data_IF_054630710653
#
_entry.id   IF_054630710653
#
_cell.length_a   1.000
_cell.length_b   1.000
_cell.length_c   1.000
_cell.angle_alpha   90.00
_cell.angle_beta   90.00
_cell.angle_gamma   90.00
#
_symmetry.space_group_name_H-M   'P 1'
#
loop_
_entity.id
_entity.type
_entity.pdbx_description
1 polymer ?
#
# COMPACT_ATOMS: atom_id res chain seq x y z
N UNK A 1 -17.29 -67.42 -78.69
CA UNK A 1 -16.15 -66.88 -78.20
C UNK A 1 -15.82 -65.69 -76.99
N UNK A 2 -16.58 -64.76 -76.81
CA UNK A 2 -16.16 -63.74 -75.94
C UNK A 2 -16.83 -64.40 -74.52
N UNK A 3 -17.75 -64.92 -74.57
CA UNK A 3 -18.35 -65.39 -73.35
C UNK A 3 -17.57 -66.60 -72.26
N UNK A 4 -17.04 -67.58 -73.03
CA UNK A 4 -16.25 -68.18 -72.07
C UNK A 4 -15.39 -67.86 -71.47
N UNK A 5 -14.45 -66.44 -72.02
CA UNK A 5 -13.20 -65.83 -71.34
C UNK A 5 -14.05 -64.77 -70.23
N UNK A 6 -15.33 -64.21 -70.36
CA UNK A 6 -15.69 -63.86 -69.01
C UNK A 6 -16.01 -64.28 -68.03
N UNK A 7 -16.56 -65.57 -68.14
CA UNK A 7 -16.82 -66.35 -66.72
C UNK A 7 -15.42 -67.16 -66.30
N UNK A 8 -14.19 -67.17 -67.39
CA UNK A 8 -12.69 -67.38 -66.56
C UNK A 8 -12.18 -66.43 -65.46
N UNK A 9 -12.48 -65.16 -66.11
CA UNK A 9 -11.82 -63.75 -65.47
C UNK A 9 -13.17 -63.67 -64.11
N UNK A 10 -14.35 -63.64 -64.20
CA UNK A 10 -15.12 -63.78 -63.09
C UNK A 10 -14.35 -64.98 -61.72
N UNK A 11 -14.55 -66.24 -62.46
CA UNK A 11 -13.91 -66.97 -61.84
C UNK A 11 -12.55 -66.54 -61.06
N UNK A 12 -11.54 -66.19 -61.26
CA UNK A 12 -10.53 -65.60 -61.16
C UNK A 12 -10.65 -64.69 -59.69
N UNK A 13 -11.68 -63.90 -60.06
CA UNK A 13 -11.83 -62.52 -59.17
C UNK A 13 -12.64 -63.05 -58.00
N UNK A 14 -13.58 -63.72 -58.29
CA UNK A 14 -14.37 -64.43 -57.09
C UNK A 14 -13.59 -65.00 -56.07
N UNK A 15 -12.50 -66.05 -56.52
CA UNK A 15 -11.00 -66.66 -55.89
C UNK A 15 -10.60 -65.79 -55.31
N UNK A 16 -10.16 -65.01 -55.93
CA UNK A 16 -9.35 -63.42 -54.89
C UNK A 16 -10.22 -62.96 -53.81
N UNK A 17 -11.91 -62.71 -53.96
CA UNK A 17 -12.38 -62.24 -53.13
C UNK A 17 -12.44 -63.00 -51.98
N UNK A 18 -12.92 -63.96 -51.99
CA UNK A 18 -12.79 -65.12 -51.37
C UNK A 18 -10.99 -65.13 -50.45
N UNK A 19 -10.22 -64.81 -51.19
CA UNK A 19 -9.21 -65.28 -50.28
C UNK A 19 -8.83 -64.06 -49.72
N UNK A 20 -9.04 -62.60 -50.47
CA UNK A 20 -8.84 -61.66 -49.49
C UNK A 20 -10.07 -61.46 -48.10
N UNK A 21 -11.09 -62.13 -48.42
CA UNK A 21 -12.18 -62.18 -47.44
C UNK A 21 -11.64 -62.96 -46.24
N UNK A 22 -11.20 -64.16 -46.26
CA UNK A 22 -10.27 -65.03 -45.41
C UNK A 22 -9.45 -64.83 -44.72
N UNK A 23 -8.50 -63.78 -45.54
CA UNK A 23 -7.86 -63.51 -44.48
C UNK A 23 -7.78 -61.77 -43.81
N UNK A 24 -8.75 -60.91 -44.24
CA UNK A 24 -9.62 -60.23 -43.23
C UNK A 24 -10.47 -60.84 -42.12
N UNK A 25 -10.97 -61.42 -42.45
CA UNK A 25 -11.91 -62.88 -41.30
C UNK A 25 -10.72 -63.05 -40.46
N UNK A 26 -9.54 -63.94 -40.92
CA UNK A 26 -8.54 -64.15 -39.78
C UNK A 26 -8.10 -62.62 -38.95
N UNK A 27 -7.81 -61.57 -39.74
CA UNK A 27 -7.43 -60.86 -39.09
C UNK A 27 -8.37 -59.86 -37.97
N UNK A 28 -9.41 -59.91 -38.30
CA UNK A 28 -11.25 -59.21 -37.58
C UNK A 28 -11.17 -60.50 -36.65
N UNK A 29 -10.64 -62.03 -36.50
CA UNK A 29 -10.70 -62.57 -35.54
C UNK A 29 -10.58 -61.93 -33.73
N UNK A 30 -11.37 -61.55 -33.38
CA UNK A 30 -10.84 -61.15 -31.91
C UNK A 30 -9.81 -62.18 -31.25
N UNK A 31 -8.90 -62.09 -30.32
CA UNK A 31 -7.84 -62.64 -29.95
C UNK A 31 -8.86 -63.67 -28.57
N UNK A 32 -8.52 -64.69 -28.72
CA UNK A 32 -9.52 -65.77 -28.47
C UNK A 32 -10.12 -65.82 -26.55
N UNK A 33 -10.93 -65.88 -26.39
CA UNK A 33 -11.79 -65.57 -24.78
C UNK A 33 -10.39 -66.11 -23.81
N UNK A 34 -9.59 -66.62 -23.44
CA UNK A 34 -8.33 -67.27 -22.33
C UNK A 34 -7.91 -66.13 -22.46
N UNK A 35 -7.51 -65.15 -22.95
CA UNK A 35 -6.67 -63.64 -22.61
C UNK A 35 -7.87 -62.87 -21.88
N UNK A 36 -8.42 -63.51 -20.41
CA UNK A 36 -8.47 -62.14 -19.97
C UNK A 36 -7.31 -61.46 -19.23
N UNK A 37 -7.98 -60.22 -18.26
CA UNK A 37 -7.01 -59.87 -17.52
C UNK A 37 -5.66 -60.26 -17.13
N UNK A 38 -4.42 -60.41 -17.93
CA UNK A 38 -3.46 -61.10 -17.57
C UNK A 38 -3.11 -60.56 -16.23
N UNK A 39 -3.14 -61.32 -15.17
CA UNK A 39 -2.38 -61.34 -14.00
C UNK A 39 -1.20 -60.78 -14.08
N UNK A 40 -0.93 -59.71 -13.48
CA UNK A 40 0.90 -59.03 -13.72
C UNK A 40 1.41 -59.57 -13.06
N UNK A 41 2.45 -60.08 -13.70
CA UNK A 41 3.82 -61.19 -13.06
C UNK A 41 4.51 -60.35 -12.03
N UNK A 42 5.50 -60.65 -11.86
CA UNK A 42 6.17 -60.24 -10.58
C UNK A 42 7.52 -59.30 -11.42
N UNK A 43 7.86 -59.46 -12.23
CA UNK A 43 9.08 -58.83 -13.25
C UNK A 43 7.89 -58.00 -13.44
N UNK A 44 6.61 -57.35 -14.23
CA UNK A 44 6.31 -56.05 -14.26
C UNK A 44 5.84 -55.28 -13.00
N UNK A 45 5.60 -55.68 -12.33
CA UNK A 45 5.22 -55.26 -11.05
C UNK A 45 6.98 -54.09 -10.50
N UNK A 46 7.68 -55.11 -10.34
CA UNK A 46 9.21 -54.43 -10.31
C UNK A 46 9.42 -53.70 -11.48
N UNK A 47 9.27 -53.77 -12.78
CA UNK A 47 9.37 -52.71 -13.64
C UNK A 47 8.16 -51.65 -13.90
N UNK A 48 7.23 -51.96 -13.02
CA UNK A 48 6.18 -50.25 -13.00
C UNK A 48 6.57 -49.64 -11.67
N UNK A 49 7.30 -50.33 -10.91
CA UNK A 49 7.74 -49.86 -9.89
C UNK A 49 9.38 -48.61 -9.70
N UNK A 50 10.04 -49.59 -10.96
CA UNK A 50 10.89 -48.45 -11.13
C UNK A 50 10.62 -47.53 -12.17
N UNK A 51 9.96 -47.34 -13.09
CA UNK A 51 9.52 -47.08 -14.51
C UNK A 51 8.93 -46.10 -13.98
N UNK A 52 7.44 -46.53 -13.17
CA UNK A 52 6.53 -45.39 -12.43
C UNK A 52 6.22 -45.07 -11.24
N UNK A 53 6.38 -46.01 -10.15
CA UNK A 53 5.86 -45.95 -9.06
C UNK A 53 7.05 -45.10 -8.25
N UNK A 54 7.96 -45.25 -8.21
CA UNK A 54 9.25 -44.65 -7.46
C UNK A 54 9.54 -43.40 -8.17
N UNK A 55 9.27 -43.26 -10.04
CA UNK A 55 9.72 -42.01 -9.99
C UNK A 55 8.55 -40.93 -9.48
N UNK A 56 7.14 -41.34 -9.82
CA UNK A 56 6.14 -40.68 -9.30
C UNK A 56 5.81 -40.26 -7.93
N UNK A 57 6.76 -41.15 -6.80
CA UNK A 57 6.39 -40.73 -5.80
C UNK A 57 7.86 -40.04 -5.29
N UNK A 58 8.91 -40.02 -6.27
CA UNK A 58 10.34 -38.74 -6.27
C UNK A 58 9.71 -37.67 -6.57
N UNK A 59 8.83 -37.34 -7.64
CA UNK A 59 8.16 -36.27 -7.67
C UNK A 59 7.21 -35.66 -7.00
N UNK A 60 6.33 -36.51 -5.94
CA UNK A 60 5.48 -35.44 -4.97
C UNK A 60 6.11 -35.48 -4.20
N UNK A 61 7.29 -35.95 -3.63
CA UNK A 61 8.41 -35.94 -2.05
C UNK A 61 9.23 -33.91 -2.80
N UNK A 62 9.52 -34.23 -4.18
CA UNK A 62 10.23 -32.75 -4.74
C UNK A 62 8.93 -31.54 -4.65
N UNK A 63 8.00 -32.26 -4.64
CA UNK A 63 7.20 -30.96 -4.76
C UNK A 63 6.68 -30.33 -3.56
N UNK A 64 6.88 -32.01 -2.41
CA UNK A 64 6.28 -31.19 -1.09
C UNK A 64 7.83 -30.04 -0.52
N UNK A 65 9.31 -31.08 -0.89
CA UNK A 65 9.98 -29.72 -0.38
C UNK A 65 10.26 -28.50 -1.11
N UNK A 66 9.64 -28.44 -2.24
CA UNK A 66 9.48 -26.76 -2.90
C UNK A 66 8.65 -26.25 -2.10
N UNK A 67 7.56 -26.63 -1.96
CA UNK A 67 6.33 -25.82 -1.25
C UNK A 67 6.42 -25.68 0.33
N UNK A 68 7.56 -26.51 0.84
CA UNK A 68 8.11 -26.31 2.11
C UNK A 68 9.29 -25.59 2.24
N UNK A 69 9.63 -25.20 1.02
CA UNK A 69 11.01 -24.24 0.80
C UNK A 69 10.27 -22.50 0.56
N UNK A 70 9.34 -22.48 -0.14
CA UNK A 70 8.23 -21.57 -0.41
C UNK A 70 7.89 -20.95 0.76
N UNK A 71 7.33 -22.00 1.59
CA UNK A 71 6.60 -21.64 3.15
C UNK A 71 8.29 -20.88 4.13
N UNK A 72 9.13 -21.58 4.11
CA UNK A 72 10.45 -20.97 4.62
C UNK A 72 10.60 -19.57 4.29
N UNK A 73 10.14 -19.59 2.99
CA UNK A 73 10.79 -18.13 2.59
C UNK A 73 9.53 -17.32 2.58
N UNK A 74 8.60 -17.39 3.05
CA UNK A 74 7.40 -16.31 3.22
C UNK A 74 7.76 -16.32 4.66
N UNK A 75 7.63 -17.26 6.05
CA UNK A 75 8.09 -17.39 7.60
C UNK A 75 9.29 -16.40 7.26
N UNK A 76 10.64 -16.50 6.42
CA UNK A 76 12.02 -15.18 6.46
C UNK A 76 11.10 -14.07 6.04
N UNK A 77 10.28 -13.42 5.18
CA UNK A 77 10.19 -12.63 4.79
C UNK A 77 9.06 -11.79 5.99
N UNK A 78 8.37 -12.49 6.55
CA UNK A 78 7.53 -12.23 7.75
C UNK A 78 8.48 -11.56 9.14
N UNK A 79 9.51 -12.69 8.85
CA UNK A 79 10.68 -12.37 10.28
C UNK A 79 11.43 -10.75 9.67
N UNK A 80 11.59 -11.10 8.77
CA UNK A 80 12.02 -9.45 8.12
C UNK A 80 11.70 -8.29 7.58
N UNK A 81 10.18 -8.56 7.83
CA UNK A 81 8.88 -7.26 7.90
C UNK A 81 9.00 -6.74 9.45
N UNK A 82 8.52 -7.85 10.17
CA UNK A 82 8.93 -7.40 11.82
C UNK A 82 10.02 -6.16 12.11
N UNK A 83 11.55 -7.05 12.01
CA UNK A 83 12.02 -5.77 11.81
C UNK A 83 12.16 -4.97 10.90
N UNK A 84 11.81 -5.10 9.89
CA UNK A 84 11.65 -3.44 8.95
C UNK A 84 10.61 -2.31 10.03
N UNK A 85 9.73 -3.08 10.43
CA UNK A 85 8.60 -2.33 10.76
C UNK A 85 9.02 -1.62 12.27
N UNK A 86 9.79 -2.87 12.70
CA UNK A 86 10.83 -1.61 14.28
C UNK A 86 11.78 -0.61 13.75
N UNK A 87 12.35 -0.88 12.43
CA UNK A 87 13.12 0.40 12.09
C UNK A 87 12.52 1.40 11.67
N UNK A 88 11.04 1.26 10.89
CA UNK A 88 10.97 2.47 10.32
C UNK A 88 9.65 3.20 11.62
N UNK A 89 9.40 2.49 12.87
CA UNK A 89 8.97 3.61 13.79
C UNK A 89 10.18 4.17 14.48
N UNK A 90 11.05 3.51 14.50
CA UNK A 90 12.88 4.37 14.95
C UNK A 90 13.04 5.55 14.47
N UNK A 91 12.55 5.59 13.06
CA UNK A 91 12.80 6.71 11.95
C UNK A 91 11.89 7.67 12.23
N UNK A 92 10.93 7.17 12.53
CA UNK A 92 9.41 8.32 12.49
C UNK A 92 9.76 8.77 13.73
N UNK A 93 9.94 7.80 15.12
CA UNK A 93 10.33 8.82 16.18
C UNK A 93 11.12 9.98 16.00
N UNK A 94 12.38 9.56 15.46
CA UNK A 94 13.67 10.65 14.85
C UNK A 94 13.28 11.76 13.99
N UNK A 95 12.00 11.70 12.83
CA UNK A 95 12.04 12.64 11.92
C UNK A 95 10.59 13.02 12.89
N UNK A 96 9.95 12.89 13.65
CA UNK A 96 9.26 13.73 14.71
C UNK A 96 9.63 14.18 15.77
N UNK A 97 10.60 13.37 16.32
CA UNK A 97 11.61 14.87 17.39
C UNK A 97 12.38 15.76 16.53
N UNK A 98 12.80 15.48 15.13
CA UNK A 98 13.22 16.59 14.18
C UNK A 98 12.47 17.37 14.17
N UNK A 99 11.29 17.55 13.36
CA UNK A 99 10.35 18.40 13.28
C UNK A 99 9.42 19.00 13.98
N UNK A 100 9.66 18.53 15.25
CA UNK A 100 9.30 19.66 16.47
C UNK A 100 10.33 20.44 17.16
N UNK A 101 11.57 19.74 17.12
CA UNK A 101 12.72 20.67 16.67
C UNK A 101 12.30 22.18 16.03
N UNK A 102 12.17 21.71 14.90
CA UNK A 102 12.13 22.96 13.81
C UNK A 102 11.01 23.87 14.13
N UNK A 103 10.06 23.12 14.27
CA UNK A 103 8.83 24.18 14.76
C UNK A 103 8.61 24.77 15.92
N UNK A 104 9.62 24.33 17.02
CA UNK A 104 9.89 25.30 17.86
C UNK A 104 10.91 26.49 17.80
N UNK A 105 11.50 25.82 17.47
CA UNK A 105 12.56 26.75 16.38
C UNK A 105 11.96 28.35 15.15
N UNK A 106 10.82 27.83 14.79
CA UNK A 106 9.75 28.42 13.74
C UNK A 106 8.93 29.36 14.44
N UNK A 107 8.50 28.43 15.99
CA UNK A 107 7.46 29.87 16.92
C UNK A 107 8.49 30.64 17.62
N UNK A 108 9.66 30.36 17.92
CA UNK A 108 10.57 31.02 18.53
C UNK A 108 10.58 32.50 17.48
N UNK A 109 10.97 32.15 16.12
CA UNK A 109 11.46 32.74 15.04
C UNK A 109 10.04 33.91 14.80
N UNK A 110 9.17 33.45 14.72
CA UNK A 110 7.66 34.14 14.28
C UNK A 110 7.33 35.25 15.68
N UNK A 111 7.56 34.28 17.06
CA UNK A 111 7.64 35.13 18.43
C UNK A 111 8.73 36.46 18.02
N UNK A 112 9.75 36.54 17.68
CA UNK A 112 10.48 37.06 17.49
C UNK A 112 10.26 38.41 16.49
N UNK A 113 9.90 38.19 15.76
CA UNK A 113 9.24 38.81 14.21
C UNK A 113 7.69 39.56 14.97
N UNK A 114 7.32 39.03 15.58
CA UNK A 114 5.97 39.57 15.56
C UNK A 114 6.66 41.04 16.63
N UNK A 115 7.42 40.76 17.44
CA UNK A 115 7.88 41.69 18.47
C UNK A 115 8.80 42.68 17.57
N UNK A 116 9.29 42.67 16.89
CA UNK A 116 10.17 43.55 16.23
C UNK A 116 9.18 44.41 15.03
N UNK A 117 7.96 43.56 14.78
CA UNK A 117 7.04 44.31 14.26
C UNK A 117 6.04 45.63 15.37
N UNK A 118 5.85 44.99 16.42
CA UNK A 118 5.22 45.53 17.06
C UNK A 118 6.22 46.51 18.29
N UNK A 119 7.53 46.92 17.80
CA UNK A 119 8.37 47.54 17.98
C UNK A 119 9.03 47.58 19.58
N UNK A 120 9.17 46.27 20.17
CA UNK A 120 9.66 45.64 20.90
C UNK A 120 11.00 44.54 21.09
N UNK A 121 12.10 45.41 20.40
CA UNK A 121 13.23 43.92 20.27
C UNK A 121 13.61 43.31 21.69
N UNK A 122 13.75 42.00 21.65
CA UNK A 122 13.68 40.71 22.32
C UNK A 122 15.11 40.37 22.45
N UNK A 123 15.96 41.17 21.75
CA UNK A 123 17.62 40.95 21.58
C UNK A 123 17.90 42.11 22.44
N UNK A 124 18.84 41.94 23.43
CA UNK A 124 19.49 42.94 24.14
C UNK A 124 20.27 43.93 23.52
N UNK A 125 20.96 43.48 22.53
CA UNK A 125 22.03 43.88 21.90
C UNK A 125 21.47 45.07 20.61
N UNK A 126 19.74 44.78 20.14
CA UNK A 126 19.28 45.49 19.22
C UNK A 126 18.58 46.91 20.16
N UNK A 127 18.21 46.09 21.46
CA UNK A 127 17.95 47.57 22.85
C UNK A 127 18.43 48.49 23.01
N UNK A 128 20.40 48.48 23.05
CA UNK A 128 21.20 49.16 23.38
C UNK A 128 20.89 49.48 22.23
N UNK A 129 21.11 49.64 20.95
CA UNK A 129 21.51 50.37 19.42
C UNK A 129 20.35 51.48 19.34
N UNK A 130 18.90 51.09 19.95
CA UNK A 130 17.88 51.81 19.91
C UNK A 130 18.03 52.84 20.87
N UNK A 131 18.44 52.52 22.13
CA UNK A 131 18.23 53.79 22.92
C UNK A 131 20.03 54.68 22.62
N UNK A 132 21.03 54.32 21.68
CA UNK A 132 21.70 54.97 21.04
C UNK A 132 21.34 55.91 20.01
N UNK A 133 20.53 55.32 19.24
CA UNK A 133 20.18 56.23 18.25
C UNK A 133 18.87 56.94 18.85
N UNK A 134 17.62 56.97 19.85
CA UNK A 134 17.69 57.75 20.67
C UNK A 134 18.21 59.25 21.16
N UNK A 135 19.32 58.95 21.86
CA UNK A 135 20.41 59.89 22.03
C UNK A 135 20.87 60.01 21.01
N UNK A 136 21.31 59.68 20.05
CA UNK A 136 21.90 60.33 18.72
C UNK A 136 21.12 61.84 18.43
N UNK A 137 19.54 60.85 18.11
CA UNK A 137 18.32 61.50 17.22
C UNK A 137 18.26 63.24 18.53
N UNK A 138 18.15 62.89 20.10
CA UNK A 138 18.34 64.21 20.43
C UNK A 138 19.33 65.22 21.04
N UNK A 139 20.59 64.56 20.64
CA UNK A 139 21.79 65.41 20.27
C UNK A 139 21.25 66.42 19.03
N UNK A 140 21.26 65.51 18.05
CA UNK A 140 20.46 66.58 16.77
C UNK A 140 19.55 67.33 16.70
N UNK A 141 18.79 67.12 17.76
CA UNK A 141 17.64 67.79 18.01
C UNK A 141 18.07 69.67 18.66
N UNK A 142 19.09 69.24 19.89
CA UNK A 142 19.36 69.92 20.18
C UNK A 142 20.25 70.99 19.58
N UNK A 143 21.13 70.08 18.80
CA UNK A 143 21.94 70.81 17.75
C UNK A 143 21.59 71.94 16.75
N UNK A 144 20.18 71.24 16.46
CA UNK A 144 19.44 72.22 15.16
C UNK A 144 18.84 73.25 16.39
N UNK A 145 18.19 73.07 17.70
CA UNK A 145 17.97 74.09 18.35
C UNK A 145 18.76 74.91 18.25
N UNK A 146 19.81 74.71 18.92
CA UNK A 146 21.11 75.63 19.00
C UNK A 146 21.26 76.43 17.97
N UNK A 147 21.48 75.98 17.00
CA UNK A 147 21.89 76.51 15.61
C UNK A 147 20.66 76.84 14.85
N UNK A 148 19.72 77.07 15.05
CA UNK A 148 18.32 77.54 14.67
C UNK A 148 18.38 79.11 15.53
N UNK A 149 18.88 80.14 14.45
CA UNK A 149 18.95 81.34 15.52
C UNK A 149 17.55 81.90 15.55
N UNK A 150 17.38 82.76 16.70
CA UNK A 150 15.94 83.41 16.99
C UNK A 150 15.49 84.04 16.16
N UNK A 151 14.48 83.93 15.41
CA UNK A 151 13.74 84.52 14.77
C UNK A 151 12.71 83.25 14.22
N UNK A 152 11.38 84.57 14.82
CA UNK A 152 9.95 84.09 14.04
C UNK A 152 8.95 83.41 15.41
N UNK A 153 8.35 83.91 16.01
CA UNK A 153 6.98 84.15 16.82
C UNK A 153 6.33 84.23 14.89
N UNK A 154 5.94 83.08 14.58
CA UNK A 154 4.25 83.46 13.63
C UNK A 154 3.58 82.45 14.09
N UNK A 155 2.57 81.94 14.96
CA UNK A 155 1.05 81.80 14.78
C UNK A 155 0.86 80.77 13.35
N UNK A 156 -0.29 79.73 14.06
CA UNK A 156 -1.45 79.08 13.52
C UNK A 156 -0.96 77.83 12.28
N UNK A 157 -1.99 77.24 12.98
CA UNK A 157 -2.55 75.82 12.68
C UNK A 157 -3.25 75.78 10.57
N UNK A 158 -3.18 74.82 10.24
CA UNK A 158 -3.85 73.94 9.58
C UNK A 158 -3.11 72.69 9.15
N UNK A 159 -4.40 71.98 9.25
CA UNK A 159 -4.69 71.10 8.05
C UNK A 159 -4.51 69.80 7.62
N UNK A 160 -4.29 68.47 7.87
CA UNK A 160 -5.63 68.08 7.96
C UNK A 160 -5.29 67.12 6.24
N UNK A 161 -6.37 65.88 5.96
CA UNK A 161 -5.97 64.99 4.83
C UNK A 161 -5.02 64.12 4.62
N UNK A 162 -4.80 63.12 5.59
CA UNK A 162 -5.34 61.63 4.67
C UNK A 162 -5.40 61.81 3.00
N UNK A 163 -4.56 60.71 2.94
CA UNK A 163 -4.43 60.39 1.02
C UNK A 163 -4.46 58.91 1.03
N UNK A 164 -5.51 58.69 1.16
CA UNK A 164 -5.58 57.26 0.54
C UNK A 164 -5.38 56.39 -0.98
N UNK A 165 -4.96 56.14 -1.22
CA UNK A 165 -3.98 55.37 -2.31
C UNK A 165 -4.18 53.58 -2.37
N UNK A 166 -5.42 53.58 -2.71
CA UNK A 166 -5.64 52.51 -3.10
C UNK A 166 -5.12 52.30 -4.24
N UNK A 167 -4.36 51.22 -4.71
CA UNK A 167 -4.45 50.01 -6.05
C UNK A 167 -2.91 49.00 -5.39
N UNK A 168 -4.05 47.83 -5.55
CA UNK A 168 -2.85 46.69 -5.86
C UNK A 168 -3.49 46.13 -7.44
N UNK A 169 -2.94 46.20 -8.38
CA UNK A 169 -2.42 45.27 -9.38
C UNK A 169 -1.49 45.62 -10.68
N UNK A 170 -0.76 44.44 -10.80
CA UNK A 170 0.36 44.56 -11.85
C UNK A 170 1.80 44.60 -11.83
N UNK A 171 1.85 43.26 -11.81
CA UNK A 171 3.38 42.67 -12.00
C UNK A 171 3.09 40.92 -12.50
N UNK A 172 3.02 41.39 -13.88
CA UNK A 172 3.33 39.46 -14.47
C UNK A 172 4.66 40.16 -14.60
N UNK A 173 5.82 39.48 -13.79
CA UNK A 173 7.21 39.13 -13.86
C UNK A 173 7.16 37.39 -14.36
N UNK A 174 6.22 36.74 -15.32
CA UNK A 174 7.60 36.51 -16.39
C UNK A 174 9.02 36.15 -15.96
N UNK A 175 9.18 35.02 -15.02
CA UNK A 175 9.88 33.86 -14.94
C UNK A 175 9.76 32.60 -14.99
N UNK A 176 9.17 32.17 -16.49
CA UNK A 176 8.28 30.61 -16.28
C UNK A 176 9.82 29.49 -16.61
N UNK A 177 9.94 29.76 -15.35
CA UNK A 177 10.89 28.32 -15.36
C UNK A 177 10.27 26.96 -15.59
N UNK A 178 10.98 26.34 -16.45
CA UNK A 178 10.27 25.32 -17.19
C UNK A 178 9.10 24.03 -15.66
N UNK A 179 8.89 24.54 -14.60
CA UNK A 179 7.84 23.77 -14.01
C UNK A 179 6.85 23.62 -15.22
N UNK A 180 7.17 22.23 -15.43
CA UNK A 180 6.56 20.82 -16.23
C UNK A 180 5.00 21.11 -14.92
N UNK A 181 3.85 21.73 -15.32
CA UNK A 181 2.96 21.62 -14.96
C UNK A 181 2.43 19.29 -15.33
N UNK A 182 2.38 18.97 -14.54
CA UNK A 182 2.13 17.74 -14.53
C UNK A 182 0.53 17.83 -14.05
N UNK A 183 -0.45 17.48 -15.16
CA UNK A 183 -1.71 17.21 -15.32
C UNK A 183 -1.74 15.59 -15.05
N UNK A 184 -1.90 15.95 -13.36
CA UNK A 184 -2.28 14.74 -12.09
C UNK A 184 -3.20 13.61 -12.86
N UNK A 185 -4.54 14.94 -13.45
CA UNK A 185 -5.92 14.44 -13.94
C UNK A 185 -5.64 13.34 -15.14
N UNK A 186 -4.24 14.16 -16.15
CA UNK A 186 -4.36 13.14 -17.58
C UNK A 186 -3.25 12.19 -16.52
N UNK A 187 -2.10 12.13 -16.04
CA UNK A 187 -1.75 11.04 -15.48
C UNK A 187 -2.74 9.66 -14.53
N UNK A 188 -3.28 10.53 -13.92
CA UNK A 188 -4.28 9.60 -13.25
C UNK A 188 -5.31 8.63 -14.28
N UNK A 189 -5.66 9.17 -15.39
CA UNK A 189 -6.74 8.49 -16.19
C UNK A 189 -5.84 7.05 -17.02
N UNK A 190 -4.30 7.84 -17.32
CA UNK A 190 -3.92 6.55 -17.66
C UNK A 190 -3.33 5.70 -16.80
N UNK A 191 -2.91 5.52 -15.53
CA UNK A 191 -3.16 4.99 -14.65
C UNK A 191 -4.42 3.62 -14.36
N UNK A 192 -5.64 4.68 -14.52
CA UNK A 192 -6.96 3.79 -14.32
C UNK A 192 -6.49 2.99 -15.20
N UNK A 193 -6.56 3.32 -16.32
CA UNK A 193 -6.91 2.38 -17.81
C UNK A 193 -5.36 1.08 -17.68
N UNK A 194 -4.28 1.31 -17.53
CA UNK A 194 -3.85 0.29 -17.15
C UNK A 194 -4.11 -0.73 -16.09
N UNK A 195 -4.67 -0.47 -14.85
CA UNK A 195 -5.15 -0.60 -14.05
C UNK A 195 -6.57 -1.92 -14.20
N UNK A 196 -7.26 -0.84 -15.03
CA UNK A 196 -8.32 -1.64 -15.67
C UNK A 196 -8.08 -3.00 -17.17
N UNK A 197 -7.01 -2.62 -17.44
CA UNK A 197 -6.31 -3.89 -18.82
C UNK A 197 -5.84 -4.78 -17.66
N UNK A 198 -5.94 -4.90 -16.55
CA UNK A 198 -4.88 -5.95 -15.43
C UNK A 198 -5.88 -7.19 -15.62
N UNK A 199 -5.93 -8.52 -15.98
CA UNK A 199 -7.01 -9.14 -15.90
C UNK A 199 -7.29 -9.78 -14.34
N UNK A 200 -8.30 -9.55 -13.23
CA UNK A 200 -8.58 -9.68 -12.17
C UNK A 200 -8.55 -8.47 -11.31
N UNK A 201 -8.92 -7.18 -11.61
CA UNK A 201 -9.09 -5.99 -10.98
C UNK A 201 -10.94 -5.62 -10.73
N UNK A 202 -11.19 -6.76 -11.33
CA UNK A 202 -13.28 -6.24 -11.37
C UNK A 202 -13.63 -7.02 -9.82
N UNK A 203 -13.00 -7.78 -9.10
CA UNK A 203 -13.34 -8.90 -8.60
C UNK A 203 -13.65 -7.91 -6.83
N UNK A 204 -13.35 -6.83 -6.49
CA UNK A 204 -13.43 -5.99 -5.13
C UNK A 204 -14.96 -5.88 -5.09
N UNK A 205 -15.58 -6.19 -4.17
CA UNK A 205 -16.78 -5.70 -4.01
C UNK A 205 -16.69 -4.61 -2.86
N UNK A 206 -17.62 -3.53 -3.96
CA UNK A 206 -17.77 -2.13 -3.41
C UNK A 206 -19.04 -2.21 -1.99
N UNK A 207 -18.79 -2.10 -0.74
CA UNK A 207 -19.67 -2.49 0.08
C UNK A 207 -19.68 -1.11 0.21
N UNK A 208 -20.17 -0.44 -0.64
CA UNK A 208 -20.87 0.72 -0.02
C UNK A 208 -21.89 1.34 0.38
N UNK A 209 -22.92 1.62 1.29
CA UNK A 209 -23.87 2.87 1.73
C UNK A 209 -25.48 2.44 1.80
N UNK A 210 -26.09 2.06 3.39
CA UNK A 210 -26.97 2.33 3.26
C UNK A 210 -27.63 1.87 5.09
N UNK A 211 -27.67 2.96 6.04
CA UNK A 211 -27.88 3.74 7.27
C UNK A 211 -29.78 3.09 7.29
N UNK A 212 -30.08 2.54 8.50
CA UNK A 212 -31.65 2.95 9.25
C UNK A 212 -31.44 2.64 10.45
N UNK A 213 -31.64 3.38 11.32
CA UNK A 213 -32.03 3.31 12.99
C UNK A 213 -32.84 2.69 13.24
N UNK A 214 -33.02 2.27 14.39
CA UNK A 214 -33.90 1.61 14.95
C UNK A 214 -34.08 1.31 16.50
N UNK A 215 -34.85 2.33 17.44
CA UNK A 215 -34.47 2.34 18.72
C UNK A 215 -35.43 0.79 19.50
N UNK A 216 -34.88 0.89 21.10
CA UNK A 216 -36.22 0.10 21.88
C UNK A 216 -35.48 -0.94 22.41
N UNK A 217 -35.58 -1.57 23.42
CA UNK A 217 -36.22 -0.86 25.14
C UNK A 217 -35.87 -1.58 26.00
N UNK A 218 -35.41 -1.41 26.99
CA UNK A 218 -34.87 -2.17 28.26
C UNK A 218 -35.69 -3.54 28.56
N UNK A 219 -34.97 -4.33 29.52
CA UNK A 219 -34.99 -4.94 30.87
C UNK A 219 -33.72 -5.24 31.27
N UNK A 220 -34.60 -4.71 32.88
CA UNK A 220 -33.75 -5.06 33.75
C UNK A 220 -33.40 -6.21 34.53
N UNK A 221 -32.27 -6.45 35.40
CA UNK A 221 -31.98 -7.75 36.01
C UNK A 221 -30.78 -7.67 37.12
N UNK A 222 -31.33 -7.42 37.88
CA UNK A 222 -30.52 -7.28 39.26
C UNK A 222 -29.72 -8.28 39.49
N UNK A 223 -28.94 -8.76 40.71
CA UNK A 223 -28.48 -10.16 40.73
C UNK A 223 -28.62 -10.66 42.06
N UNK A 224 -29.13 -11.65 42.24
CA UNK A 224 -29.05 -12.01 43.54
C UNK A 224 -28.19 -12.61 44.17
N UNK A 225 -27.59 -11.57 45.19
CA UNK A 225 -26.99 -12.58 46.41
C UNK A 225 -27.56 -13.89 47.30
N UNK A 226 -26.56 -15.04 47.22
CA UNK A 226 -26.84 -16.61 47.86
C UNK A 226 -26.14 -16.32 48.71
N UNK A 227 -25.80 -15.56 49.88
CA UNK A 227 -25.27 -16.58 51.12
C UNK A 227 -25.26 -17.20 51.88
N UNK A 228 -24.53 -18.38 51.95
CA UNK A 228 -24.56 -19.50 53.55
C UNK A 228 -23.24 -19.69 53.77
N UNK A 229 -22.46 -19.01 55.11
CA UNK A 229 -21.75 -19.51 55.32
C UNK A 229 -22.09 -21.16 56.05
N UNK A 230 -20.88 -21.92 56.46
CA UNK A 230 -20.96 -22.73 57.17
C UNK A 230 -19.61 -23.21 57.85
N UNK A 231 -19.61 -23.38 58.97
CA UNK A 231 -18.51 -23.36 60.26
C UNK A 231 -17.69 -24.50 60.38
N UNK A 232 -16.50 -24.91 60.55
CA UNK A 232 -15.91 -26.30 60.25
C UNK A 232 -14.26 -26.18 60.95
N UNK A 233 -14.12 -25.96 62.44
CA UNK A 233 -12.97 -25.96 62.48
C UNK A 233 -12.22 -27.29 62.12
N UNK A 234 -10.73 -27.08 62.29
CA UNK A 234 -9.91 -27.87 63.24
C UNK A 234 -8.98 -27.56 63.01
N UNK A 235 -7.94 -26.85 64.11
CA UNK A 235 -6.35 -26.29 64.47
C UNK A 235 -6.17 -27.54 65.64
N UNK A 236 -5.00 -28.25 65.44
CA UNK A 236 -4.35 -28.50 66.06
C UNK A 236 -3.74 -29.84 65.73
N UNK A 237 -2.19 -29.46 65.38
CA UNK A 237 -1.10 -29.72 66.51
C UNK A 237 0.07 -28.94 65.54
N UNK A 238 1.09 -28.10 66.68
CA UNK A 238 1.85 -28.35 67.07
C UNK A 238 2.87 -28.75 67.93
N UNK A 239 3.80 -29.81 67.71
CA UNK A 239 4.72 -29.96 68.68
C UNK A 239 6.07 -30.86 67.78
#
# INVERSE_FOLDING_TARGET
>A
MADDSSDEDLARLVTDLVRTLRELEDELEPPRPDDGPRLPTPRDLRRFTSEVAIPGFILILETNIRALRLLQRALRLADGAETASRETEQLRERAKSASESTLSRLDEALVGLQDAVEGRPNDDEAAELLDDARELRAEIHRRIRESAPEDSDVDRASGGAEDESSDPDGRSDADGDDAVSVDVDAELESIKRDLDELPGADDAPTDGDGEASGDGDGDDDEPPSDASPDDGSDGSNRE
#
